data_IF_092781201528
#
_entry.id   IF_092781201528
#
_cell.length_a   1.000
_cell.length_b   1.000
_cell.length_c   1.000
_cell.angle_alpha   90.00
_cell.angle_beta   90.00
_cell.angle_gamma   90.00
#
_symmetry.space_group_name_H-M   'P 1'
#
loop_
_entity.id
_entity.type
_entity.pdbx_description
1 polymer ?
#
# COMPACT_ATOMS: atom_id res chain seq x y z
N UNK A 1 -15.54 54.14 35.74
CA UNK A 1 -16.68 52.94 35.78
C UNK A 1 -16.44 52.39 34.58
N UNK A 2 -15.60 51.48 34.62
CA UNK A 2 -16.23 50.15 34.85
C UNK A 2 -16.69 49.24 33.65
N UNK A 3 -16.35 47.88 33.13
CA UNK A 3 -15.71 47.19 33.23
C UNK A 3 -15.46 46.31 31.74
N UNK A 4 -14.62 45.45 31.78
CA UNK A 4 -14.99 44.24 32.07
C UNK A 4 -14.87 43.38 30.93
N UNK A 5 -14.22 41.65 30.75
CA UNK A 5 -14.11 40.73 30.31
C UNK A 5 -13.56 40.45 29.27
N UNK A 6 -12.36 39.56 28.57
CA UNK A 6 -12.78 38.15 29.39
C UNK A 6 -13.05 37.29 28.58
N UNK A 7 -11.94 36.26 27.98
CA UNK A 7 -12.29 35.17 27.14
C UNK A 7 -11.50 34.67 26.53
N UNK A 8 -10.55 33.57 26.79
CA UNK A 8 -9.60 32.82 26.38
C UNK A 8 -9.96 31.41 25.30
N UNK A 9 -9.53 30.69 24.57
CA UNK A 9 -9.37 29.23 24.35
C UNK A 9 -9.74 28.93 23.40
N UNK A 10 -8.73 28.34 22.47
CA UNK A 10 -9.26 27.42 21.73
C UNK A 10 -9.86 27.31 20.38
N UNK A 11 -9.06 27.17 19.07
CA UNK A 11 -9.44 27.02 18.14
C UNK A 11 -7.49 26.20 17.21
N UNK A 12 -7.72 25.15 17.91
CA UNK A 12 -6.38 24.28 17.38
C UNK A 12 -7.05 22.67 17.36
N UNK A 13 -7.73 22.65 16.46
CA UNK A 13 -8.45 21.16 16.17
C UNK A 13 -9.08 20.66 15.21
N UNK A 14 -9.32 21.66 14.25
CA UNK A 14 -10.58 21.19 13.17
C UNK A 14 -9.67 21.63 11.70
N UNK A 15 -8.70 21.18 11.80
CA UNK A 15 -7.39 21.32 10.17
C UNK A 15 -7.14 19.62 10.09
N UNK A 16 -6.58 18.66 11.26
CA UNK A 16 -6.27 17.45 11.27
C UNK A 16 -7.49 16.48 10.57
N UNK A 17 -8.29 16.80 11.08
CA UNK A 17 -9.44 15.69 10.29
C UNK A 17 -10.19 16.28 8.91
N UNK A 18 -9.88 17.21 8.49
CA UNK A 18 -10.40 17.76 7.14
C UNK A 18 -9.39 16.76 6.54
N UNK A 19 -7.86 17.02 6.53
CA UNK A 19 -6.79 16.39 5.65
C UNK A 19 -6.72 15.31 6.18
N UNK A 20 -7.15 14.65 6.79
CA UNK A 20 -7.57 12.68 7.05
C UNK A 20 -8.54 12.46 6.28
N UNK A 21 -9.91 13.24 5.64
CA UNK A 21 -10.74 12.73 4.66
C UNK A 21 -10.55 13.42 3.51
N UNK A 22 -9.95 14.09 2.90
CA UNK A 22 -9.31 14.30 1.77
C UNK A 22 -8.41 13.19 1.01
N UNK A 23 -7.31 12.75 2.05
CA UNK A 23 -6.90 11.77 1.60
C UNK A 23 -6.98 10.38 1.47
N UNK A 24 -7.91 10.21 2.48
CA UNK A 24 -8.97 8.66 1.99
C UNK A 24 -9.86 8.62 1.22
N UNK A 25 -10.19 9.70 0.29
CA UNK A 25 -11.16 10.00 -0.91
C UNK A 25 -10.08 10.15 -1.96
N UNK A 26 -9.33 10.66 -1.98
CA UNK A 26 -8.27 10.38 -2.97
C UNK A 26 -7.51 9.16 -3.11
N UNK A 27 -7.30 8.12 -1.92
CA UNK A 27 -6.71 7.14 -2.16
C UNK A 27 -7.81 6.16 -2.60
N UNK A 28 -8.97 5.97 -2.25
CA UNK A 28 -10.31 4.71 -2.99
C UNK A 28 -10.49 5.17 -4.19
N UNK A 29 -10.25 6.99 -4.79
CA UNK A 29 -10.50 7.00 -6.27
C UNK A 29 -9.33 6.48 -7.03
N UNK A 30 -7.86 6.99 -6.78
CA UNK A 30 -6.86 6.22 -7.36
C UNK A 30 -6.71 4.77 -7.05
N UNK A 31 -7.04 3.86 -6.25
CA UNK A 31 -7.03 2.56 -5.95
C UNK A 31 -8.08 2.23 -6.74
N UNK A 32 -9.22 2.25 -6.68
CA UNK A 32 -10.39 1.97 -7.45
C UNK A 32 -9.75 2.24 -9.38
N UNK A 33 -9.65 3.07 -9.34
CA UNK A 33 -8.97 3.48 -10.92
C UNK A 33 -7.55 2.95 -11.52
N UNK A 34 -6.69 2.22 -10.40
CA UNK A 34 -5.48 2.17 -11.05
C UNK A 34 -5.98 0.27 -12.24
N UNK A 35 -4.74 0.79 -13.12
CA UNK A 35 -4.77 -0.29 -14.09
C UNK A 35 -3.79 -1.20 -14.60
N UNK A 36 -3.15 -2.00 -15.58
CA UNK A 36 -2.14 -2.62 -15.61
C UNK A 36 -1.18 -1.32 -16.54
N UNK A 37 -1.46 -0.43 -16.89
CA UNK A 37 -0.76 0.52 -17.72
C UNK A 37 0.04 0.95 -17.11
N UNK A 38 1.69 1.08 -17.34
CA UNK A 38 2.76 1.74 -17.06
C UNK A 38 2.59 3.52 -16.21
N UNK A 39 1.68 3.91 -17.00
CA UNK A 39 1.32 5.16 -16.83
C UNK A 39 0.35 5.57 -15.40
N UNK A 40 -0.21 4.70 -15.46
CA UNK A 40 -1.33 4.14 -14.58
C UNK A 40 -0.44 3.88 -12.99
N UNK A 41 0.05 2.99 -12.95
CA UNK A 41 1.17 2.50 -11.90
C UNK A 41 2.07 3.69 -11.78
N UNK A 42 3.01 4.26 -12.49
CA UNK A 42 3.61 5.12 -12.34
C UNK A 42 3.46 6.16 -11.54
N UNK A 43 2.35 6.63 -12.59
CA UNK A 43 1.57 8.15 -11.84
C UNK A 43 1.39 7.81 -10.55
N UNK A 44 0.31 6.36 -9.99
CA UNK A 44 -0.30 6.48 -8.79
C UNK A 44 0.95 6.02 -7.77
N UNK A 45 2.16 5.19 -7.91
CA UNK A 45 3.63 4.89 -7.22
C UNK A 45 4.15 6.51 -6.94
N UNK A 46 4.70 7.41 -7.63
CA UNK A 46 4.83 8.62 -7.45
C UNK A 46 4.66 9.21 -6.55
N UNK A 47 2.91 9.56 -6.40
CA UNK A 47 2.15 9.87 -5.76
C UNK A 47 2.01 9.60 -4.14
N UNK A 48 2.26 7.91 -4.26
CA UNK A 48 2.81 7.28 -3.12
C UNK A 48 3.37 8.02 -2.28
N UNK A 49 4.77 7.90 -3.05
CA UNK A 49 6.22 8.30 -2.48
C UNK A 49 6.15 9.50 -2.05
N UNK A 50 5.38 10.63 -2.54
CA UNK A 50 5.26 11.79 -2.56
C UNK A 50 4.81 12.01 -1.39
N UNK A 51 3.69 11.19 -0.97
CA UNK A 51 3.13 11.15 -0.07
C UNK A 51 3.22 10.31 1.95
N UNK A 52 4.61 9.93 1.83
CA UNK A 52 5.07 9.02 2.09
C UNK A 52 5.01 9.26 4.26
N UNK A 53 4.82 10.42 4.41
CA UNK A 53 4.90 10.84 5.98
C UNK A 53 3.11 10.39 6.26
N UNK A 54 2.31 9.77 5.29
CA UNK A 54 0.68 8.72 5.12
C UNK A 54 1.28 7.56 4.47
N UNK A 55 2.36 6.79 5.16
CA UNK A 55 2.90 5.74 4.38
C UNK A 55 1.92 4.69 5.35
N UNK A 56 1.59 4.40 6.74
CA UNK A 56 0.52 3.53 7.41
C UNK A 56 -0.68 3.59 6.32
N UNK A 57 -1.52 5.12 6.39
CA UNK A 57 -2.36 5.09 6.03
C UNK A 57 -2.72 5.05 4.17
N UNK A 58 -1.48 4.90 3.70
CA UNK A 58 -1.87 4.50 1.93
C UNK A 58 -1.93 2.83 2.27
N UNK A 59 -1.21 2.23 2.91
CA UNK A 59 -1.06 0.89 2.63
C UNK A 59 -1.85 0.17 3.32
N UNK A 60 -2.84 0.64 4.68
CA UNK A 60 -3.88 0.06 5.08
C UNK A 60 -5.10 0.39 4.18
N UNK A 61 -4.92 1.38 3.15
CA UNK A 61 -5.92 1.48 2.09
C UNK A 61 -5.53 0.79 1.31
N UNK A 62 -4.85 0.28 0.58
CA UNK A 62 -4.44 -0.50 -0.46
C UNK A 62 -4.71 -2.04 0.07
N UNK A 63 -4.64 -2.23 1.36
CA UNK A 63 -5.13 -3.70 1.78
C UNK A 63 -6.11 -3.63 2.12
N UNK A 64 -7.41 -2.68 2.36
CA UNK A 64 -8.78 -2.36 2.53
C UNK A 64 -9.27 -2.56 1.09
N UNK A 65 -8.83 -2.18 -0.30
CA UNK A 65 -9.20 -2.21 -1.75
C UNK A 65 -8.34 -3.55 -2.27
N UNK A 66 -7.87 -4.41 -2.28
CA UNK A 66 -6.81 -5.84 -2.23
C UNK A 66 -8.17 -6.49 -1.64
N UNK A 67 -8.29 -6.44 -0.37
CA UNK A 67 -9.32 -7.64 -0.02
C UNK A 67 -10.93 -7.79 -0.69
N UNK A 68 -11.20 -6.41 -1.37
CA UNK A 68 -12.41 -6.35 -1.66
C UNK A 68 -12.60 -6.62 -3.22
N UNK A 69 -11.26 -6.65 -3.99
CA UNK A 69 -11.35 -6.72 -5.48
C UNK A 69 -11.26 -8.02 -5.77
N UNK A 70 -11.77 -8.24 -7.09
CA UNK A 70 -11.75 -9.38 -7.71
C UNK A 70 -10.05 -9.88 -8.55
N UNK A 71 -9.17 -10.96 -8.24
CA UNK A 71 -8.05 -11.39 -9.15
C UNK A 71 -7.44 -10.19 -10.12
N UNK A 72 -8.32 -10.12 -11.46
CA UNK A 72 -7.54 -9.06 -12.10
C UNK A 72 -7.16 -7.79 -11.68
N UNK A 73 -8.06 -6.96 -11.00
CA UNK A 73 -7.58 -5.68 -9.94
C UNK A 73 -6.85 -5.97 -8.93
N UNK A 74 -6.86 -7.05 -8.07
CA UNK A 74 -5.85 -7.54 -7.21
C UNK A 74 -3.99 -7.80 -7.32
N UNK A 75 -4.33 -7.83 -8.80
CA UNK A 75 -3.09 -8.04 -9.49
C UNK A 75 -2.30 -6.50 -9.99
N UNK A 76 -3.23 -5.66 -10.69
CA UNK A 76 -2.98 -4.00 -10.99
C UNK A 76 -2.47 -3.52 -9.74
N UNK A 77 -3.25 -3.56 -8.32
CA UNK A 77 -2.48 -3.11 -7.18
C UNK A 77 -1.21 -4.22 -6.50
N UNK A 78 -0.97 -5.57 -7.08
CA UNK A 78 0.51 -5.76 -6.56
C UNK A 78 1.11 -5.31 -7.30
N UNK A 79 1.07 -5.05 -8.65
CA UNK A 79 2.14 -4.17 -9.89
C UNK A 79 2.33 -2.80 -9.11
N UNK A 80 1.68 -1.97 -8.39
CA UNK A 80 1.49 -0.59 -8.06
C UNK A 80 2.43 -0.80 -6.83
N UNK A 81 2.18 -1.41 -5.85
CA UNK A 81 3.27 -2.36 -4.83
C UNK A 81 4.52 -2.20 -5.16
N UNK A 82 4.58 -3.35 -6.50
CA UNK A 82 6.36 -3.96 -6.66
C UNK A 82 6.61 -2.69 -7.09
N UNK A 83 6.02 -1.37 -7.63
CA UNK A 83 6.78 0.24 -7.86
C UNK A 83 7.11 1.08 -7.30
N UNK A 84 6.09 1.14 -6.13
CA UNK A 84 6.85 1.94 -4.68
C UNK A 84 7.84 1.26 -4.09
N UNK A 85 7.79 0.17 -3.68
CA UNK A 85 8.64 -0.75 -3.06
C UNK A 85 9.67 -1.06 -3.73
N UNK A 86 10.07 -1.03 -5.13
CA UNK A 86 11.53 -0.71 -5.67
C UNK A 86 12.06 0.37 -5.64
N UNK A 87 10.90 1.81 -5.96
CA UNK A 87 11.66 3.16 -6.26
C UNK A 87 11.82 4.18 -5.02
N UNK A 88 10.91 3.39 -3.87
CA UNK A 88 10.70 4.04 -2.88
C UNK A 88 12.28 4.65 -2.17
N UNK A 89 13.47 3.73 -2.24
CA UNK A 89 14.76 3.37 -1.87
C UNK A 89 15.62 4.99 -2.52
N UNK A 90 15.16 4.85 -3.45
CA UNK A 90 16.26 5.96 -4.14
C UNK A 90 15.36 7.86 -4.13
N UNK A 91 13.98 7.55 -3.35
CA UNK A 91 13.08 8.59 -3.08
C UNK A 91 13.17 9.40 -1.78
N UNK A 92 14.00 8.26 -0.74
CA UNK A 92 14.30 8.47 0.63
C UNK A 92 13.07 8.28 1.57
N UNK A 93 12.58 7.22 1.03
CA UNK A 93 10.95 6.67 1.30
C UNK A 93 10.96 5.42 1.73
N UNK A 94 12.22 4.93 2.02
CA UNK A 94 12.30 3.11 2.54
C UNK A 94 11.06 2.60 3.45
N UNK A 95 10.61 3.68 3.99
CA UNK A 95 9.53 3.43 5.13
C UNK A 95 8.50 2.64 4.27
N UNK A 96 8.34 2.59 3.56
CA UNK A 96 7.51 1.75 2.86
C UNK A 96 7.68 0.16 2.54
N UNK A 97 9.11 0.13 2.68
CA UNK A 97 9.32 -1.89 2.44
C UNK A 97 8.71 -2.20 3.83
N UNK A 98 9.20 -1.36 4.81
CA UNK A 98 8.48 -1.90 6.36
C UNK A 98 7.25 -2.20 6.70
N UNK A 99 6.61 -0.98 5.87
CA UNK A 99 5.12 -0.41 6.02
C UNK A 99 4.12 -1.94 4.72
N UNK A 100 4.71 -2.13 3.51
CA UNK A 100 4.49 -3.19 3.16
C UNK A 100 4.82 -4.71 3.29
N UNK A 101 6.24 -4.48 4.40
CA UNK A 101 6.19 -5.96 4.95
C UNK A 101 4.82 -6.68 6.08
N UNK A 102 4.21 -5.72 6.42
CA UNK A 102 3.42 -5.86 7.47
C UNK A 102 1.89 -6.73 7.28
N UNK A 103 1.63 -6.40 6.23
CA UNK A 103 0.69 -6.90 5.21
C UNK A 103 0.69 -7.92 3.84
N UNK A 104 2.09 -7.61 3.64
CA UNK A 104 2.26 -8.62 2.02
C UNK A 104 2.10 -10.10 2.52
N UNK A 105 2.05 -10.52 3.28
CA UNK A 105 1.92 -12.16 3.98
C UNK A 105 0.76 -12.40 4.02
N UNK A 106 -0.31 -11.49 4.41
CA UNK A 106 -1.45 -11.65 4.06
C UNK A 106 -2.17 -11.50 2.76
N UNK A 107 -1.60 -10.40 2.16
CA UNK A 107 -1.73 -9.76 0.93
C UNK A 107 -1.21 -10.92 -0.36
N UNK A 108 -0.41 -12.08 0.03
CA UNK A 108 -0.33 -13.03 -0.84
C UNK A 108 -1.04 -14.36 -1.15
N UNK A 109 -1.62 -14.33 0.11
CA UNK A 109 -3.10 -15.34 0.01
C UNK A 109 -4.43 -14.97 -0.56
N UNK A 110 -4.41 -13.58 -0.75
CA UNK A 110 -4.92 -13.45 -1.50
C UNK A 110 -5.03 -13.39 -2.87
N UNK A 111 -4.18 -13.55 -3.46
CA UNK A 111 -3.90 -13.83 -4.73
C UNK A 111 -2.83 -15.21 -5.27
N UNK A 112 -3.70 -16.48 -4.89
CA UNK A 112 -2.92 -17.64 -5.19
C UNK A 112 -3.55 -18.19 -6.47
N UNK A 113 -4.77 -17.64 -7.05
CA UNK A 113 -5.74 -17.48 -8.30
C UNK A 113 -4.51 -17.81 -9.06
N UNK A 114 -4.62 -19.29 -9.97
CA UNK A 114 -3.49 -19.31 -11.21
C UNK A 114 -3.70 -18.01 -12.20
N UNK A 115 -4.47 -17.51 -12.58
CA UNK A 115 -4.77 -16.27 -13.54
C UNK A 115 -3.76 -14.88 -13.08
N UNK A 116 -3.26 -14.90 -11.88
CA UNK A 116 -2.38 -13.69 -11.33
C UNK A 116 -1.33 -14.65 -10.47
N UNK A 117 -0.88 -15.65 -9.80
CA UNK A 117 -0.22 -16.34 -8.92
C UNK A 117 1.43 -16.16 -9.97
N UNK A 118 0.91 -16.74 -10.82
CA UNK A 118 2.79 -16.82 -11.52
C UNK A 118 2.95 -15.01 -11.71
N UNK A 119 2.04 -14.06 -12.27
CA UNK A 119 2.46 -12.91 -12.04
C UNK A 119 3.33 -12.29 -10.80
N UNK A 120 2.68 -12.60 -9.81
CA UNK A 120 3.08 -12.32 -8.28
C UNK A 120 4.26 -12.80 -7.89
N UNK A 121 4.70 -14.36 -7.98
CA UNK A 121 5.62 -14.80 -8.43
C UNK A 121 6.75 -14.58 -8.68
N UNK A 122 7.33 -14.33 -10.19
CA UNK A 122 7.77 -13.56 -10.49
C UNK A 122 7.94 -11.82 -9.63
N UNK A 123 7.11 -11.56 -9.00
CA UNK A 123 7.40 -9.94 -8.22
C UNK A 123 8.23 -10.51 -7.01
N UNK A 124 7.84 -11.20 -6.56
CA UNK A 124 8.44 -11.96 -5.17
C UNK A 124 10.27 -12.39 -5.77
N UNK A 125 10.33 -13.28 -6.66
CA UNK A 125 11.63 -13.56 -6.87
C UNK A 125 12.67 -11.90 -7.20
N UNK A 126 11.94 -10.76 -8.71
CA UNK A 126 12.26 -9.84 -8.38
C UNK A 126 13.09 -9.14 -6.93
N UNK A 127 12.15 -9.37 -5.91
CA UNK A 127 12.49 -8.75 -4.97
C UNK A 127 13.64 -9.50 -4.11
N UNK A 128 13.67 -10.84 -4.29
CA UNK A 128 14.70 -11.46 -4.05
C UNK A 128 16.28 -11.56 -4.61
N UNK A 129 16.10 -11.38 -5.47
CA UNK A 129 17.44 -10.95 -6.50
C UNK A 129 17.78 -9.52 -6.35
N UNK A 130 17.08 -8.56 -6.36
CA UNK A 130 17.68 -7.56 -5.63
C UNK A 130 17.67 -7.02 -4.11
N UNK A 131 17.37 -8.44 -3.42
CA UNK A 131 17.94 -7.90 -1.47
C UNK A 131 16.66 -7.18 -1.38
N UNK A 132 15.25 -6.97 -1.74
CA UNK A 132 14.51 -6.03 -1.84
C UNK A 132 14.26 -6.42 -0.23
N UNK A 133 14.25 -7.68 0.33
CA UNK A 133 13.28 -8.28 1.45
C UNK A 133 14.23 -9.53 1.95
N UNK A 134 14.46 -9.85 2.79
CA UNK A 134 15.22 -10.83 3.58
C UNK A 134 14.95 -12.23 2.87
N UNK A 135 15.97 -13.14 2.93
CA UNK A 135 15.50 -14.43 2.02
C UNK A 135 14.05 -15.08 2.80
N UNK A 136 13.95 -15.36 4.12
CA UNK A 136 12.73 -15.94 4.99
C UNK A 136 11.78 -14.91 4.62
N UNK A 137 11.49 -14.00 4.83
CA UNK A 137 10.52 -13.23 4.59
C UNK A 137 9.67 -13.44 3.09
N UNK A 138 11.08 -13.75 1.69
CA UNK A 138 10.59 -13.96 0.51
C UNK A 138 10.02 -16.00 0.71
N UNK A 139 10.49 -16.44 1.11
CA UNK A 139 9.64 -17.76 1.34
C UNK A 139 8.33 -17.45 2.15
N UNK A 140 8.42 -17.14 3.23
CA UNK A 140 7.12 -16.80 3.51
C UNK A 140 6.11 -16.67 2.60
N UNK A 141 6.35 -15.34 1.96
CA UNK A 141 5.36 -14.71 1.13
C UNK A 141 5.25 -16.10 -0.03
N UNK A 142 6.13 -16.80 -0.85
CA UNK A 142 5.87 -17.55 -1.64
C UNK A 142 5.52 -19.04 -1.09
N UNK A 143 5.53 -19.37 0.28
CA UNK A 143 4.48 -20.38 0.64
C UNK A 143 2.98 -19.72 1.05
N UNK A 144 3.36 -18.52 1.54
CA UNK A 144 1.85 -17.79 1.48
C UNK A 144 0.87 -18.09 0.50
N UNK A 145 1.51 -17.49 -1.23
CA UNK A 145 0.83 -17.87 -2.48
C UNK A 145 0.79 -19.22 -2.78
N UNK A 146 1.67 -20.08 -2.25
CA UNK A 146 1.24 -21.70 -2.77
C UNK A 146 0.54 -22.41 -2.06
N UNK A 147 0.48 -21.95 -0.93
CA UNK A 147 -0.62 -22.82 0.37
C UNK A 147 -1.77 -22.66 -0.40
N UNK A 148 -2.81 -23.04 -1.78
CA UNK A 148 -3.79 -24.20 -1.30
C UNK A 148 -3.13 -25.47 -0.78
N UNK A 149 -4.36 -25.61 0.78
CA UNK A 149 -4.05 -26.34 1.82
C UNK A 149 -4.03 -27.79 1.27
N UNK A 150 -3.14 -28.57 1.91
CA UNK A 150 -3.02 -29.94 2.04
C UNK A 150 -3.17 -29.66 3.35
N UNK A 151 -4.56 -30.06 3.59
CA UNK A 151 -5.21 -30.27 4.68
C UNK A 151 -6.87 -31.77 3.69
N UNK A 152 -6.21 -32.89 3.46
CA UNK A 152 -6.80 -34.10 2.85
C UNK A 152 -6.37 -34.66 4.01
#
# INVERSE_FOLDING_TARGET
>A
MAAGGGGGSSKASSSSASSAGALESSLDRKFQSVTNTMESIQGLSSWCIENKKHHSTIVYHWMKWLRRSAYPHRLNLFYLANDVIQNCKRKNAIIFRESFADVLPEAAALVKDPSVSKSVERIFKIWEDRNVYPEDMIVALREALSKCLFLS
#
